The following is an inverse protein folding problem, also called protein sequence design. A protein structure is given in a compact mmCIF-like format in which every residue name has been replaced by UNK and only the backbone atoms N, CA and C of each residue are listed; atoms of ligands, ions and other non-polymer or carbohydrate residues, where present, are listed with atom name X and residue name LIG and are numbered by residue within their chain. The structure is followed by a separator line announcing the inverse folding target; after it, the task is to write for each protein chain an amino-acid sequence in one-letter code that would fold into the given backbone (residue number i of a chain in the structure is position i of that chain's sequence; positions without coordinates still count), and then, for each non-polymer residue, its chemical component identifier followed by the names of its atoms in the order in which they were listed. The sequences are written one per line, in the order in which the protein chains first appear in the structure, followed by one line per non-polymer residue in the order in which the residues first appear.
data_IF_072873362295
#
_entry.id   IF_072873362295
#
_cell.length_a   1.000
_cell.length_b   1.000
_cell.length_c   1.000
_cell.angle_alpha   90.00
_cell.angle_beta   90.00
_cell.angle_gamma   90.00
#
_symmetry.space_group_name_H-M   'P 1'
#
loop_
_entity.id
_entity.type
_entity.pdbx_description
1 polymer ?
#
# COMPACT_ATOMS: atom_id res chain seq x y z
N UNK A 1 3.61 -29.50 33.87
CA UNK A 1 4.03 -29.69 32.25
C UNK A 1 2.48 -28.32 31.63
N UNK A 2 2.74 -27.43 32.45
CA UNK A 2 2.05 -26.08 31.86
C UNK A 2 2.59 -24.74 31.58
N UNK A 3 3.78 -25.19 30.38
CA UNK A 3 4.47 -24.23 30.21
C UNK A 3 4.08 -23.74 28.56
N UNK A 4 3.13 -24.10 28.19
CA UNK A 4 2.25 -24.03 26.61
C UNK A 4 1.51 -22.66 26.45
N UNK A 5 0.83 -22.63 27.38
CA UNK A 5 -0.18 -21.17 27.29
C UNK A 5 0.38 -19.96 27.62
N UNK A 6 1.46 -20.43 28.53
CA UNK A 6 1.94 -19.06 28.76
C UNK A 6 2.69 -18.55 26.99
N UNK A 7 3.25 -19.53 26.41
CA UNK A 7 3.71 -19.11 25.36
C UNK A 7 3.20 -18.26 24.49
N UNK A 8 1.49 -18.99 23.90
CA UNK A 8 0.75 -18.37 22.95
C UNK A 8 0.03 -17.26 23.93
N UNK A 9 0.09 -17.00 24.71
CA UNK A 9 -0.18 -15.51 25.20
C UNK A 9 0.39 -14.90 25.08
N UNK A 10 1.63 -14.75 25.28
CA UNK A 10 3.02 -13.94 24.53
C UNK A 10 3.16 -13.39 23.06
N UNK A 11 2.37 -14.53 22.36
CA UNK A 11 2.35 -14.16 21.24
C UNK A 11 1.13 -13.42 20.41
N UNK A 12 0.12 -12.76 20.87
CA UNK A 12 -0.74 -12.33 21.14
C UNK A 12 -0.26 -10.59 21.27
N UNK A 13 0.38 -10.47 22.38
CA UNK A 13 0.62 -9.10 22.55
C UNK A 13 1.73 -8.36 22.06
N UNK A 14 2.10 -9.14 20.68
CA UNK A 14 2.67 -8.48 19.47
C UNK A 14 1.74 -7.78 18.92
N UNK A 15 2.18 -6.51 20.00
CA UNK A 15 1.40 -4.92 19.00
C UNK A 15 1.42 -5.49 17.29
N UNK A 16 0.47 -5.33 17.11
CA UNK A 16 0.11 -4.80 15.43
C UNK A 16 0.87 -3.91 15.01
N UNK A 17 2.36 -4.32 14.60
CA UNK A 17 3.25 -3.39 14.20
C UNK A 17 2.61 -2.00 13.47
N UNK A 18 2.33 -1.19 13.98
CA UNK A 18 1.66 -0.18 13.11
C UNK A 18 2.67 0.37 12.18
N UNK A 19 1.88 0.24 10.70
CA UNK A 19 2.82 0.83 9.87
C UNK A 19 2.47 2.69 9.85
N UNK A 20 3.35 3.10 10.90
CA UNK A 20 3.38 4.53 10.63
C UNK A 20 5.16 4.41 9.98
N UNK A 21 4.65 4.75 8.71
CA UNK A 21 5.98 5.40 7.84
C UNK A 21 6.49 6.28 8.71
N UNK A 22 7.76 5.95 9.73
CA UNK A 22 7.97 7.30 10.45
C UNK A 22 8.84 8.30 9.70
N UNK A 23 8.85 8.20 8.45
CA UNK A 23 9.91 9.06 7.83
C UNK A 23 9.33 9.35 6.29
N UNK A 24 7.94 10.47 6.27
CA UNK A 24 8.44 11.68 5.17
C UNK A 24 6.94 12.29 5.50
N UNK A 25 7.05 13.47 6.32
CA UNK A 25 6.50 14.72 6.15
C UNK A 25 6.67 15.77 5.64
N UNK A 26 7.77 15.57 4.68
CA UNK A 26 8.37 16.75 3.77
C UNK A 26 8.63 16.29 2.21
N UNK A 27 7.73 14.80 2.29
CA UNK A 27 7.95 14.00 0.47
C UNK A 27 7.37 15.06 -0.46
N UNK A 28 7.75 15.18 -1.81
CA UNK A 28 6.89 15.64 -3.23
C UNK A 28 6.04 14.47 -3.04
N UNK A 29 4.32 14.98 -3.48
CA UNK A 29 3.27 14.09 -3.62
C UNK A 29 3.51 12.90 -3.89
N UNK A 30 4.57 12.83 -5.19
CA UNK A 30 5.00 11.87 -5.74
C UNK A 30 5.54 10.62 -4.80
N UNK A 31 5.98 11.09 -3.83
CA UNK A 31 6.69 10.26 -2.74
C UNK A 31 6.06 9.72 -2.29
N UNK A 32 4.52 10.33 -1.66
CA UNK A 32 3.65 10.13 -0.92
C UNK A 32 2.94 8.55 -1.75
N UNK A 33 2.66 9.02 -3.32
CA UNK A 33 2.14 7.84 -3.88
C UNK A 33 3.10 6.90 -3.90
N UNK A 34 3.92 6.94 -4.35
CA UNK A 34 5.27 5.76 -4.19
C UNK A 34 5.13 4.68 -2.98
N UNK A 35 5.43 5.44 -2.19
CA UNK A 35 5.14 4.81 -1.05
C UNK A 35 3.77 3.94 -0.21
N UNK A 36 3.04 4.62 -0.95
CA UNK A 36 1.24 4.20 -0.79
C UNK A 36 0.86 2.91 -1.78
N UNK A 37 1.72 3.20 -2.90
CA UNK A 37 1.67 1.84 -3.91
C UNK A 37 2.66 1.01 -3.18
N UNK A 38 3.91 1.01 -2.70
CA UNK A 38 4.52 -0.02 -2.61
C UNK A 38 3.96 -1.14 -1.31
N UNK A 39 3.54 0.09 -0.62
CA UNK A 39 2.54 -0.83 0.68
C UNK A 39 1.24 -1.66 0.31
N UNK A 40 0.69 -1.31 -0.69
CA UNK A 40 -0.52 -1.77 -1.09
C UNK A 40 0.33 -3.03 -1.91
N UNK A 41 1.42 -3.00 -2.94
CA UNK A 41 2.15 -3.89 -4.07
C UNK A 41 2.64 -5.13 -2.83
N UNK A 42 3.33 -4.62 -1.39
CA UNK A 42 3.93 -5.50 -0.54
C UNK A 42 2.81 -6.40 0.04
N UNK A 43 1.58 -5.88 0.33
CA UNK A 43 0.64 -6.64 0.83
C UNK A 43 -0.27 -8.04 -0.12
N UNK A 44 0.20 -7.86 -1.32
CA UNK A 44 -0.27 -8.53 -2.58
C UNK A 44 0.64 -9.21 -2.85
N UNK A 45 2.16 -8.85 -3.01
CA UNK A 45 2.99 -9.42 -3.33
C UNK A 45 3.54 -8.97 -4.65
N UNK A 46 3.59 -8.27 -5.12
CA UNK A 46 3.64 -7.26 -6.23
C UNK A 46 4.81 -6.64 -5.84
N UNK A 47 6.08 -6.30 -6.65
CA UNK A 47 6.96 -5.51 -6.94
C UNK A 47 6.48 -4.11 -7.15
N UNK A 48 6.50 -3.39 -6.91
CA UNK A 48 6.27 -1.91 -7.23
C UNK A 48 7.45 -1.33 -7.70
N UNK A 49 7.58 -0.79 -8.72
CA UNK A 49 8.77 0.26 -9.10
C UNK A 49 8.60 1.33 -9.51
N UNK A 50 9.39 2.29 -9.19
CA UNK A 50 8.98 3.88 -9.49
C UNK A 50 9.32 4.00 -11.34
N UNK A 51 8.46 4.86 -11.34
CA UNK A 51 8.46 5.39 -12.92
C UNK A 51 9.98 5.72 -13.70
N UNK A 52 9.64 5.76 -14.66
CA UNK A 52 11.12 6.32 -15.14
C UNK A 52 12.07 7.68 -14.76
N UNK A 53 13.17 7.95 -14.58
CA UNK A 53 13.40 9.35 -14.22
C UNK A 53 13.21 10.46 -15.72
N UNK A 54 12.79 10.28 -16.93
CA UNK A 54 12.30 10.91 -17.76
C UNK A 54 10.96 10.55 -17.76
N UNK A 55 9.83 10.15 -17.00
CA UNK A 55 8.61 10.37 -16.79
C UNK A 55 8.46 11.20 -15.68
N UNK A 56 8.22 12.40 -16.20
CA UNK A 56 8.07 13.23 -14.69
C UNK A 56 6.36 13.21 -14.23
N UNK A 57 6.29 13.14 -13.37
CA UNK A 57 4.59 12.40 -12.54
C UNK A 57 3.54 13.57 -12.81
N UNK A 58 3.99 15.03 -12.47
CA UNK A 58 3.57 16.06 -12.68
C UNK A 58 2.60 16.34 -14.08
N UNK A 59 3.14 15.87 -15.15
CA UNK A 59 2.99 16.00 -16.29
C UNK A 59 2.43 14.70 -16.85
N UNK A 60 2.01 13.88 -16.24
CA UNK A 60 1.43 12.43 -16.28
C UNK A 60 -0.44 12.70 -15.92
N UNK A 61 -1.15 12.35 -16.72
CA UNK A 61 -2.55 12.64 -16.33
C UNK A 61 -3.03 11.80 -15.05
N UNK A 62 -2.43 10.56 -15.56
CA UNK A 62 -2.54 9.75 -14.10
C UNK A 62 -1.10 9.20 -13.79
N UNK A 63 -0.76 9.71 -12.25
CA UNK A 63 0.67 9.46 -12.09
C UNK A 63 0.63 8.00 -11.41
N UNK A 64 -0.35 7.09 -11.14
CA UNK A 64 -0.66 6.01 -10.47
C UNK A 64 -0.47 4.94 -11.80
N UNK A 65 -0.80 5.53 -13.12
CA UNK A 65 -0.66 4.65 -13.92
C UNK A 65 0.73 4.68 -14.59
N UNK A 66 1.26 5.59 -14.58
CA UNK A 66 3.09 5.18 -14.68
C UNK A 66 3.35 4.78 -13.90
N UNK A 67 3.40 3.94 -12.23
CA UNK A 67 4.09 3.43 -11.58
C UNK A 67 3.53 2.42 -12.09
N UNK A 68 2.29 1.73 -12.20
CA UNK A 68 1.54 0.64 -12.66
C UNK A 68 2.40 0.05 -13.78
N UNK A 69 2.36 0.76 -15.33
CA UNK A 69 3.39 0.50 -16.30
C UNK A 69 4.66 0.15 -15.92
N UNK A 70 5.06 0.70 -15.12
CA UNK A 70 6.78 0.64 -15.03
C UNK A 70 6.59 -0.64 -13.90
N UNK A 71 6.20 -0.95 -13.03
CA UNK A 71 5.75 -2.39 -12.59
C UNK A 71 5.09 -3.93 -13.13
N UNK A 72 4.32 -3.06 -14.47
CA UNK A 72 4.21 -3.62 -15.47
C UNK A 72 2.51 -4.94 -14.84
N UNK A 73 1.73 -3.79 -13.93
CA UNK A 73 1.02 -4.70 -13.02
C UNK A 73 -0.70 -3.64 -13.59
N UNK A 74 -1.39 -4.83 -13.66
CA UNK A 74 -2.72 -4.28 -14.34
C UNK A 74 -3.46 -3.52 -13.05
N UNK A 75 -3.81 -1.89 -13.52
CA UNK A 75 -4.49 -1.41 -12.13
C UNK A 75 -5.79 -1.47 -12.88
N UNK A 76 -7.01 -1.53 -11.83
CA UNK A 76 -8.40 -1.45 -12.21
C UNK A 76 -9.05 -0.36 -11.27
N UNK A 77 -9.41 0.70 -11.68
CA UNK A 77 -10.08 1.38 -10.57
C UNK A 77 -11.84 1.19 -10.47
N UNK A 78 -11.99 1.22 -9.23
CA UNK A 78 -13.21 0.38 -8.84
C UNK A 78 -14.00 1.64 -8.05
N UNK A 79 -15.35 1.91 -7.98
CA UNK A 79 -16.38 2.16 -7.23
C UNK A 79 -16.75 1.46 -6.06
N UNK A 80 -16.59 1.70 -5.29
CA UNK A 80 -16.83 1.72 -3.39
C UNK A 80 -18.29 2.00 -3.51
N UNK A 81 -18.75 0.74 -2.94
CA UNK A 81 -20.32 0.79 -3.18
C UNK A 81 -21.11 0.56 -1.61
N UNK A 82 -21.77 0.90 -0.89
CA UNK A 82 -22.28 0.79 0.52
C UNK A 82 -21.18 0.29 1.25
N UNK A 83 -21.37 -1.01 2.01
CA UNK A 83 -20.64 -1.67 2.41
C UNK A 83 -19.32 -2.56 2.06
N UNK A 84 -18.49 -2.31 1.58
CA UNK A 84 -17.79 -2.48 0.13
C UNK A 84 -16.60 -3.21 1.26
N UNK A 85 -16.45 -2.77 2.42
CA UNK A 85 -15.34 -3.06 3.24
C UNK A 85 -15.46 -4.24 3.69
N UNK A 86 -16.83 -4.77 3.51
CA UNK A 86 -16.91 -6.42 4.29
C UNK A 86 -17.33 -7.09 3.33
N UNK A 87 -16.71 -7.45 2.13
CA UNK A 87 -17.27 -7.29 1.17
C UNK A 87 -15.19 -8.69 0.22
N UNK A 88 -14.41 -7.82 1.05
CA UNK A 88 -13.11 -8.93 1.20
C UNK A 88 -12.54 -8.34 -0.13
N UNK A 89 -12.42 -7.27 -0.40
CA UNK A 89 -11.53 -6.50 -2.09
C UNK A 89 -10.20 -6.37 -1.82
N UNK A 90 -9.65 -7.08 -1.20
CA UNK A 90 -8.35 -7.08 -0.57
C UNK A 90 -7.74 -5.80 -0.94
N UNK A 91 -6.29 -5.56 -0.61
CA UNK A 91 -5.47 -4.52 -0.19
C UNK A 91 -5.98 -3.38 -1.63
N UNK A 92 -6.44 -1.92 -1.36
CA UNK A 92 -6.51 -1.15 -2.32
C UNK A 92 -5.86 0.53 -1.95
N UNK A 93 -5.46 0.96 -3.29
CA UNK A 93 -5.47 2.33 -3.12
C UNK A 93 -6.25 3.23 -3.35
N UNK A 94 -6.12 3.95 -2.00
CA UNK A 94 -7.62 5.24 -2.49
C UNK A 94 -7.15 6.95 -2.53
N UNK A 95 -7.43 7.42 -3.17
CA UNK A 95 -7.26 8.98 -3.03
C UNK A 95 -8.37 9.46 -2.19
N UNK A 96 -7.60 10.63 -0.54
CA UNK A 96 -8.32 11.49 0.18
C UNK A 96 -8.03 12.78 -0.67
N UNK A 97 -9.31 13.82 -0.55
CA UNK A 97 -9.18 14.69 -1.00
C UNK A 97 -8.91 15.82 0.35
#
# INVERSE_FOLDING_TARGET
MDDTLGQLTAMVQQEPQSFIPEQTASGSTDKALLIAAGAVGRAQGIKICPPALSEDLSRCQDPIEAIARASRVRMRRLQLVDDWWKKGCGPLLGFCR
#
